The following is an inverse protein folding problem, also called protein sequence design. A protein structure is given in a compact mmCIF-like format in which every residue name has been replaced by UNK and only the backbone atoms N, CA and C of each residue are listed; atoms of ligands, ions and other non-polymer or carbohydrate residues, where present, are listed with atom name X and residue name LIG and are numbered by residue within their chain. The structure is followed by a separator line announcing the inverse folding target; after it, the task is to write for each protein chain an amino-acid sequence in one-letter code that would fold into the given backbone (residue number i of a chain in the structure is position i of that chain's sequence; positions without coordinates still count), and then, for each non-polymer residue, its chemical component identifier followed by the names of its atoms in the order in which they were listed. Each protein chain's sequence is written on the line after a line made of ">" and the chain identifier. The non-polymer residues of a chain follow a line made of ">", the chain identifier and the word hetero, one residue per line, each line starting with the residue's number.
data_IF_595495262849
#
_entry.id   IF_595495262849
#
_cell.length_a   1.000
_cell.length_b   1.000
_cell.length_c   1.000
_cell.angle_alpha   90.00
_cell.angle_beta   90.00
_cell.angle_gamma   90.00
#
_symmetry.space_group_name_H-M   'P 1'
#
loop_
_entity.id
_entity.type
_entity.pdbx_description
1 polymer ?
#
# COMPACT_ATOMS: atom_id res chain seq x y z
N UNK A 1 11.09 -1.71 -14.00
CA UNK A 1 11.05 -1.86 -12.23
C UNK A 1 11.17 -0.11 -11.64
N UNK A 2 10.19 0.10 -10.77
CA UNK A 2 10.71 1.43 -9.73
C UNK A 2 10.90 0.78 -8.91
N UNK A 3 11.91 1.44 -8.23
CA UNK A 3 12.67 0.95 -6.95
C UNK A 3 13.08 2.61 -6.08
N UNK A 4 13.69 2.28 -4.76
CA UNK A 4 14.34 3.24 -4.14
C UNK A 4 14.87 2.61 -3.40
N UNK A 5 15.98 3.72 -2.79
CA UNK A 5 17.06 3.60 -1.88
C UNK A 5 16.82 4.66 -0.68
N UNK A 6 16.91 4.33 -0.03
CA UNK A 6 16.95 4.96 1.47
C UNK A 6 17.90 5.06 2.65
N UNK A 7 18.84 5.20 2.36
CA UNK A 7 19.51 5.84 3.38
C UNK A 7 19.42 6.38 5.04
N UNK A 8 19.63 5.57 6.03
CA UNK A 8 18.75 5.52 6.72
C UNK A 8 20.27 6.45 8.26
N UNK A 9 19.73 7.27 9.35
CA UNK A 9 20.91 7.86 10.31
C UNK A 9 21.63 6.95 10.66
N UNK A 10 20.78 5.49 10.76
CA UNK A 10 21.83 4.52 11.17
C UNK A 10 22.98 3.73 10.69
N UNK A 11 23.19 4.37 9.58
CA UNK A 11 24.16 3.79 8.38
C UNK A 11 23.43 2.44 7.84
N UNK A 12 22.41 2.14 7.99
CA UNK A 12 21.74 1.15 7.03
C UNK A 12 20.83 1.80 5.68
N UNK A 13 20.93 1.30 5.33
CA UNK A 13 20.42 1.21 3.46
C UNK A 13 19.03 0.80 3.37
N UNK A 14 17.91 0.78 3.11
CA UNK A 14 16.80 0.43 2.76
C UNK A 14 16.67 0.48 1.10
N UNK A 15 16.71 -0.37 0.70
CA UNK A 15 16.62 -1.35 -0.63
C UNK A 15 15.12 -1.61 -0.74
N UNK A 16 13.99 -0.97 -1.96
CA UNK A 16 12.82 -1.37 -1.54
C UNK A 16 12.11 -0.76 -3.34
N UNK A 17 11.11 -1.02 -3.51
CA UNK A 17 10.48 -2.21 -3.49
C UNK A 17 9.44 -2.47 -4.77
N UNK A 18 9.33 -3.92 -4.46
CA UNK A 18 8.68 -4.73 -5.38
C UNK A 18 7.57 -4.60 -5.65
N UNK A 19 6.31 -5.10 -6.79
CA UNK A 19 5.35 -5.04 -7.00
C UNK A 19 4.77 -6.37 -7.27
N UNK A 20 4.41 -7.19 -6.79
CA UNK A 20 3.64 -8.61 -7.60
C UNK A 20 2.21 -8.42 -6.88
N UNK A 21 1.68 -8.53 -8.16
CA UNK A 21 -0.23 -9.40 -8.28
C UNK A 21 -0.24 -10.58 -8.59
N UNK A 22 -1.46 -11.25 -7.79
CA UNK A 22 -1.94 -12.46 -7.71
C UNK A 22 -1.11 -13.70 -6.94
N UNK A 23 -0.67 -12.94 -6.34
CA UNK A 23 0.40 -13.45 -4.91
C UNK A 23 -0.62 -13.95 -3.70
N UNK A 24 -0.53 -15.24 -3.49
CA UNK A 24 -1.29 -15.51 -2.13
C UNK A 24 -0.03 -15.66 -1.22
N UNK A 25 0.97 -15.95 -1.67
CA UNK A 25 2.49 -16.21 -0.45
C UNK A 25 3.13 -14.69 -0.26
N UNK A 26 3.89 -14.84 1.16
CA UNK A 26 4.82 -14.30 1.55
C UNK A 26 6.18 -14.31 1.03
N UNK A 27 6.70 -15.79 0.46
CA UNK A 27 7.95 -15.74 0.18
C UNK A 27 8.69 -14.92 -0.96
N UNK A 28 9.98 -14.71 -0.31
CA UNK A 28 10.62 -13.99 -1.37
C UNK A 28 10.90 -14.13 -2.99
N UNK A 29 10.84 -13.79 -4.00
CA UNK A 29 11.29 -14.13 -5.05
C UNK A 29 12.41 -13.78 -5.69
N UNK A 30 13.57 -14.54 -5.17
CA UNK A 30 14.66 -14.36 -5.74
C UNK A 30 15.32 -13.83 -6.72
N UNK A 31 14.56 -14.45 -8.10
CA UNK A 31 14.45 -13.25 -9.20
C UNK A 31 14.23 -12.04 -9.24
N UNK A 32 13.36 -11.29 -8.41
CA UNK A 32 13.11 -9.75 -8.58
C UNK A 32 13.67 -9.16 -7.86
N UNK A 33 14.13 -9.45 -6.90
CA UNK A 33 14.96 -9.24 -5.25
C UNK A 33 16.37 -9.20 -6.35
N UNK A 34 17.05 -10.04 -6.72
CA UNK A 34 18.05 -9.70 -7.52
C UNK A 34 18.66 -9.07 -8.66
N UNK A 35 17.53 -8.57 -9.73
CA UNK A 35 16.66 -7.78 -10.60
C UNK A 35 16.63 -6.26 -9.44
N UNK A 36 16.07 -6.17 -8.45
CA UNK A 36 16.12 -5.15 -7.96
C UNK A 36 17.74 -4.33 -7.41
N UNK A 37 17.89 -5.82 -6.51
CA UNK A 37 19.74 -5.11 -6.55
C UNK A 37 20.78 -4.75 -7.88
N UNK A 38 20.46 -5.74 -8.79
CA UNK A 38 21.40 -5.08 -9.63
C UNK A 38 20.75 -3.87 -10.15
N UNK A 39 19.79 -3.42 -10.25
CA UNK A 39 19.26 -1.93 -10.67
C UNK A 39 19.77 -1.04 -9.89
N UNK A 40 19.59 -1.88 -8.09
CA UNK A 40 20.48 -0.37 -7.54
C UNK A 40 21.96 -0.28 -7.00
N UNK A 41 22.75 -1.36 -7.60
CA UNK A 41 24.21 -1.25 -7.49
C UNK A 41 24.41 -0.52 -9.22
N UNK A 42 23.80 -0.24 -10.43
CA UNK A 42 24.02 0.46 -11.04
C UNK A 42 24.33 2.18 -10.99
N UNK A 43 23.29 2.75 -9.77
CA UNK A 43 22.98 4.10 -9.53
C UNK A 43 23.99 4.04 -7.60
N UNK A 44 24.14 3.35 -7.28
CA UNK A 44 25.08 3.38 -6.02
C UNK A 44 26.20 2.08 -6.45
N UNK A 45 27.18 1.89 -6.82
CA UNK A 45 27.91 1.01 -6.83
C UNK A 45 28.52 0.51 -5.47
N UNK A 46 28.71 1.55 -4.53
CA UNK A 46 28.80 1.08 -2.72
C UNK A 46 28.25 0.58 -2.22
N UNK A 47 27.03 -0.07 -2.53
CA UNK A 47 26.05 -0.69 -2.15
C UNK A 47 26.46 -2.42 -2.13
N UNK A 48 27.29 -2.37 -3.07
CA UNK A 48 28.48 -3.78 -3.53
C UNK A 48 28.97 -4.33 -2.71
N UNK A 49 29.44 -3.48 -1.73
CA UNK A 49 30.17 -3.70 -0.30
C UNK A 49 29.65 -3.87 1.09
N UNK A 50 28.13 -3.56 0.52
CA UNK A 50 27.14 -3.95 2.07
C UNK A 50 26.59 -4.80 2.00
N UNK A 51 26.60 -5.43 3.63
CA UNK A 51 26.40 -6.96 3.79
C UNK A 51 24.94 -6.94 4.13
N UNK A 52 23.71 -7.57 2.90
CA UNK A 52 22.27 -8.14 3.65
C UNK A 52 22.22 -8.31 5.11
N UNK A 53 21.28 -7.13 5.81
CA UNK A 53 21.05 -8.01 6.95
C UNK A 53 19.47 -8.47 6.78
N UNK A 54 18.86 -8.17 6.26
CA UNK A 54 17.73 -8.82 6.19
C UNK A 54 16.67 -8.39 4.70
N UNK A 55 15.99 -9.19 4.34
CA UNK A 55 14.73 -9.55 3.12
C UNK A 55 13.90 -9.91 3.69
N UNK A 56 12.42 -9.47 3.19
CA UNK A 56 11.07 -9.27 3.96
C UNK A 56 10.18 -8.59 2.78
N UNK A 57 9.21 -9.45 2.88
CA UNK A 57 7.87 -9.38 1.66
C UNK A 57 6.74 -9.13 2.75
N UNK A 58 5.75 -8.26 2.50
CA UNK A 58 4.02 -7.92 2.57
C UNK A 58 3.26 -7.89 1.80
N UNK A 59 1.73 -8.21 2.15
CA UNK A 59 0.84 -8.27 1.60
C UNK A 59 0.30 -6.16 1.43
N UNK A 60 -0.32 -5.95 0.55
CA UNK A 60 -0.83 -4.40 0.45
C UNK A 60 -1.82 -4.58 0.52
N UNK A 61 -3.01 -3.93 0.81
CA UNK A 61 -4.49 -3.63 0.72
C UNK A 61 -4.42 -2.99 -0.48
N UNK A 62 -5.13 -4.05 -2.05
CA UNK A 62 -5.20 -3.04 -2.87
C UNK A 62 -6.53 -3.77 -3.63
N UNK A 63 -7.97 -2.51 -4.24
CA UNK A 63 -8.98 -2.15 -4.62
C UNK A 63 -8.66 -3.20 -6.31
N UNK A 64 -9.58 -3.50 -6.99
CA UNK A 64 -9.65 -3.51 -8.38
C UNK A 64 -9.74 -2.43 -9.05
N UNK A 65 -10.40 -1.50 -8.73
CA UNK A 65 -10.30 -0.28 -9.41
C UNK A 65 -9.07 0.61 -8.73
N UNK A 66 -8.40 0.17 -7.95
CA UNK A 66 -7.02 1.25 -7.13
C UNK A 66 -7.37 2.36 -6.48
N UNK A 67 -8.80 2.80 -6.00
CA UNK A 67 -9.34 3.28 -5.24
C UNK A 67 -9.08 2.88 -3.82
N UNK A 68 -8.98 3.81 -2.73
CA UNK A 68 -9.22 2.66 -1.07
C UNK A 68 -10.61 3.45 -0.95
N UNK A 69 -10.95 2.57 0.14
CA UNK A 69 -12.41 2.03 0.61
C UNK A 69 -12.40 2.87 2.10
N UNK A 70 -13.23 3.82 2.03
CA UNK A 70 -12.82 4.91 3.12
C UNK A 70 -15.00 5.19 3.32
N UNK A 71 -14.91 5.17 4.63
CA UNK A 71 -16.83 5.19 5.06
C UNK A 71 -17.17 3.85 5.29
N UNK A 72 -18.52 4.21 5.69
CA UNK A 72 -19.44 3.07 6.33
C UNK A 72 -19.24 1.80 5.55
N UNK A 73 -19.47 0.52 6.71
CA UNK A 73 -19.53 -0.77 5.76
C UNK A 73 -20.86 -1.21 5.40
N UNK A 74 -21.19 -1.26 3.91
CA UNK A 74 -22.35 -1.81 3.73
C UNK A 74 -23.29 -2.78 4.39
N UNK A 75 -22.55 -3.65 4.79
CA UNK A 75 -22.47 -5.18 5.49
C UNK A 75 -23.30 -4.81 7.45
N UNK A 76 -22.43 -3.20 8.06
CA UNK A 76 -22.80 -2.81 9.21
C UNK A 76 -22.17 -1.60 8.74
N UNK A 77 -23.23 -0.47 9.31
CA UNK A 77 -23.48 1.12 9.18
C UNK A 77 -22.66 1.40 10.15
N UNK A 78 -22.05 0.43 11.60
CA UNK A 78 -21.38 1.62 12.60
C UNK A 78 -19.66 0.85 12.36
N UNK A 79 -20.01 -0.03 11.11
CA UNK A 79 -18.59 -0.19 11.05
C UNK A 79 -17.57 0.58 10.23
N UNK A 80 -16.82 1.47 9.78
CA UNK A 80 -16.18 3.02 9.48
C UNK A 80 -15.59 1.55 8.40
N UNK A 81 -14.74 1.17 7.45
CA UNK A 81 -13.44 1.24 6.61
C UNK A 81 -12.32 2.40 5.92
N UNK A 82 -11.37 1.99 5.88
CA UNK A 82 -10.12 2.85 5.67
C UNK A 82 -9.06 2.21 5.37
N UNK A 83 -9.17 1.52 4.03
CA UNK A 83 -8.28 0.59 3.52
C UNK A 83 -8.37 0.59 2.06
N UNK A 84 -7.16 -0.28 1.24
CA UNK A 84 -7.35 -0.30 -0.27
C UNK A 84 -6.73 1.03 -0.95
N UNK A 85 -5.53 1.42 -0.03
CA UNK A 85 -4.34 2.71 -0.19
C UNK A 85 -3.39 2.03 -1.16
N UNK A 86 -3.24 0.97 -1.09
CA UNK A 86 -2.11 0.17 -1.86
C UNK A 86 -0.40 0.78 -1.11
N UNK A 87 0.06 1.38 -1.53
CA UNK A 87 1.44 2.07 -1.64
C UNK A 87 1.49 3.64 -1.29
N UNK A 88 -0.31 4.49 -1.19
CA UNK A 88 0.11 5.81 -0.98
C UNK A 88 -0.82 6.07 0.70
N UNK A 89 -1.60 4.67 1.49
CA UNK A 89 -1.82 5.04 2.53
C UNK A 89 -1.19 6.34 3.62
N UNK A 90 0.45 6.41 3.72
CA UNK A 90 0.79 7.28 4.34
C UNK A 90 0.89 8.39 3.81
N UNK A 91 0.95 8.46 2.45
CA UNK A 91 0.70 9.75 1.61
C UNK A 91 -0.58 10.69 1.73
N UNK A 92 -1.65 9.47 1.72
CA UNK A 92 -3.13 10.30 1.43
C UNK A 92 -4.02 10.24 3.22
N UNK A 93 -2.80 9.35 4.30
CA UNK A 93 -3.33 9.45 5.68
C UNK A 93 -4.84 10.55 6.06
N UNK A 94 -3.62 12.16 6.02
CA UNK A 94 -4.94 12.86 6.31
C UNK A 94 -6.06 13.49 5.78
N UNK A 95 -5.99 13.16 4.46
CA UNK A 95 -7.24 13.31 3.31
C UNK A 95 -8.37 11.97 3.90
N UNK A 96 -8.04 10.79 4.08
CA UNK A 96 -8.96 9.47 4.73
C UNK A 96 -8.97 10.28 6.05
N UNK A 97 -8.63 10.56 6.74
CA UNK A 97 -9.32 10.88 8.11
C UNK A 97 -9.73 11.94 7.94
N UNK A 98 -10.13 12.81 7.53
CA UNK A 98 -10.80 13.98 6.87
C UNK A 98 -12.16 13.60 6.44
N UNK A 99 -11.85 12.38 5.65
CA UNK A 99 -12.87 11.85 4.81
C UNK A 99 -13.93 11.20 6.11
N UNK A 100 -13.22 10.36 7.21
CA UNK A 100 -13.76 9.99 7.62
C UNK A 100 -14.23 10.82 8.99
N UNK A 101 -13.58 12.10 9.50
CA UNK A 101 -14.18 12.40 10.43
C UNK A 101 -15.60 13.15 9.75
N UNK A 102 -15.56 13.59 8.77
CA UNK A 102 -16.85 14.51 8.31
C UNK A 102 -18.16 13.52 8.22
N UNK A 103 -18.13 12.18 7.69
CA UNK A 103 -19.05 11.27 7.72
C UNK A 103 -19.39 10.84 9.05
N UNK A 104 -18.55 10.11 9.85
CA UNK A 104 -18.63 9.99 11.25
C UNK A 104 -19.51 11.43 12.01
N UNK A 105 -19.20 12.55 11.83
CA UNK A 105 -19.95 13.42 12.77
C UNK A 105 -20.85 13.98 12.08
N UNK A 106 -21.48 13.46 10.63
CA UNK A 106 -22.47 14.03 9.65
C UNK A 106 -22.21 15.73 9.34
N UNK A 107 -20.67 15.60 9.00
CA UNK A 107 -20.61 17.09 8.51
C UNK A 107 -20.76 16.95 7.07
N UNK A 108 -20.45 18.40 6.33
CA UNK A 108 -20.49 18.74 5.30
C UNK A 108 -18.85 17.76 4.35
N UNK A 109 -18.70 17.23 3.74
CA UNK A 109 -17.53 16.41 3.41
C UNK A 109 -17.19 17.80 2.51
N UNK A 110 -15.83 18.02 2.32
CA UNK A 110 -15.19 19.37 1.78
C UNK A 110 -14.31 18.91 0.78
N UNK A 111 -14.40 17.23 0.59
CA UNK A 111 -13.34 16.25 -0.66
C UNK A 111 -14.89 15.45 -0.70
N UNK A 112 -15.02 15.05 -2.18
CA UNK A 112 -16.01 14.08 -2.54
C UNK A 112 -15.49 12.65 -1.97
N UNK A 113 -16.91 12.05 -1.16
CA UNK A 113 -16.86 10.68 -0.60
C UNK A 113 -17.07 9.47 -1.70
N UNK A 114 -18.02 9.94 -2.52
CA UNK A 114 -18.77 8.63 -3.38
C UNK A 114 -18.17 7.82 -4.03
N UNK A 115 -16.47 8.43 -4.56
CA UNK A 115 -15.71 7.88 -5.36
C UNK A 115 -14.78 6.56 -4.65
N UNK A 116 -15.01 6.75 -3.14
CA UNK A 116 -14.37 6.02 -1.81
C UNK A 116 -15.35 5.38 -1.38
N UNK A 117 -16.13 5.69 -1.07
CA UNK A 117 -17.45 4.46 -0.82
C UNK A 117 -17.32 3.01 -0.69
N UNK A 118 -17.21 2.41 0.34
CA UNK A 118 -17.34 0.79 0.05
C UNK A 118 -18.37 0.47 -0.49
N UNK A 119 -19.74 0.77 -0.27
CA UNK A 119 -20.88 0.27 -1.27
C UNK A 119 -20.36 0.42 -2.97
N UNK A 120 -19.64 1.11 -3.22
CA UNK A 120 -19.07 0.97 -4.79
C UNK A 120 -18.44 -0.20 -5.15
N UNK A 121 -18.27 -1.35 -3.86
CA UNK A 121 -17.95 -2.54 -4.48
C UNK A 121 -18.48 -3.55 -3.87
N UNK A 122 -18.90 -4.16 -5.31
CA UNK A 122 -20.14 -5.53 -5.00
C UNK A 122 -19.80 -6.37 -3.63
N UNK A 123 -20.03 -6.80 -2.52
CA UNK A 123 -20.18 -7.34 -1.75
C UNK A 123 -20.39 -8.56 -1.53
N UNK A 124 -21.11 -9.18 -3.05
CA UNK A 124 -21.05 -10.22 -3.28
C UNK A 124 -20.08 -11.78 -3.40
N UNK A 125 -19.66 -12.40 -2.58
CA UNK A 125 -18.56 -13.10 -2.44
C UNK A 125 -18.45 -14.09 -4.15
N UNK A 126 -16.87 -13.70 -4.25
CA UNK A 126 -16.59 -14.21 -5.91
C UNK A 126 -16.90 -15.62 -5.63
N UNK A 127 -17.16 -16.66 -4.98
CA UNK A 127 -17.42 -17.64 -4.50
C UNK A 127 -18.97 -18.28 -4.79
N UNK A 128 -19.74 -18.58 -5.96
CA UNK A 128 -20.69 -19.12 -5.84
C UNK A 128 -20.38 -20.36 -7.39
#
# INVERSE_FOLDING_TARGET
>A
MAFNVQPRKTGQVLIGSSRQYDVEDKEVNIPILLRMLRRAHEYMPDLAQMSTIRVWTGFRAATPDKLPLIGPWPGDPTVFLATGHEGLGITTSLATARILVDQIAGSKAEIPIDPYLPSRVSTEPAYA
#
